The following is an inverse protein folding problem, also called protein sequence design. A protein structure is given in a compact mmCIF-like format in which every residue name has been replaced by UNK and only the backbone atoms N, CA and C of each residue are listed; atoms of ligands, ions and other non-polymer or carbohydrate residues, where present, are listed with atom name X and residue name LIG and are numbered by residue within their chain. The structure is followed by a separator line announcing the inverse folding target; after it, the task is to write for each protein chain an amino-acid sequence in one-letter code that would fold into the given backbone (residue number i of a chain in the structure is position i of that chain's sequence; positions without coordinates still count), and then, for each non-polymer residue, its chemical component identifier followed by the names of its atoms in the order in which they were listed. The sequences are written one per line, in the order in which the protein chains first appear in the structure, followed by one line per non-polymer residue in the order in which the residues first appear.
data_IF_562214969247
#
_entry.id   IF_562214969247
#
_cell.length_a   1.000
_cell.length_b   1.000
_cell.length_c   1.000
_cell.angle_alpha   90.00
_cell.angle_beta   90.00
_cell.angle_gamma   90.00
#
_symmetry.space_group_name_H-M   'P 1'
#
loop_
_entity.id
_entity.type
_entity.pdbx_description
1 polymer ?
#
# COMPACT_ATOMS: atom_id res chain seq x y z
N UNK A 1 26.69 15.44 20.51
CA UNK A 1 25.61 15.97 19.39
C UNK A 1 26.06 15.00 17.99
N UNK A 2 24.93 14.23 17.77
CA UNK A 2 24.61 13.52 16.82
C UNK A 2 23.61 14.36 15.89
N UNK A 3 24.00 14.89 14.45
CA UNK A 3 22.87 15.52 13.78
C UNK A 3 21.79 15.04 13.24
N UNK A 4 20.65 15.68 14.11
CA UNK A 4 19.25 15.50 13.46
C UNK A 4 19.09 15.60 11.98
N UNK A 5 19.19 14.03 11.42
CA UNK A 5 18.71 13.88 10.05
C UNK A 5 17.29 14.38 9.76
N UNK A 6 17.05 15.23 9.48
CA UNK A 6 15.21 15.29 8.83
C UNK A 6 14.64 14.29 8.19
N UNK A 7 13.60 13.84 9.52
CA UNK A 7 13.30 12.52 8.93
C UNK A 7 11.96 12.77 8.62
N UNK A 8 11.68 13.16 7.36
CA UNK A 8 11.14 13.08 6.16
C UNK A 8 10.88 11.31 5.79
N UNK A 9 9.92 11.15 6.04
CA UNK A 9 9.65 9.73 5.96
C UNK A 9 9.23 9.49 4.63
N UNK A 10 10.25 8.89 3.95
CA UNK A 10 10.14 8.88 2.00
C UNK A 10 8.96 7.80 1.51
N UNK A 11 8.07 6.85 2.38
CA UNK A 11 7.34 6.02 1.70
C UNK A 11 6.74 5.57 3.03
N UNK A 12 4.89 5.74 2.90
CA UNK A 12 4.26 5.27 3.68
C UNK A 12 3.63 3.85 2.78
N UNK A 13 3.66 2.92 3.92
CA UNK A 13 3.41 1.60 3.39
C UNK A 13 1.94 1.01 3.81
N UNK A 14 1.07 1.71 2.46
CA UNK A 14 -0.60 1.19 2.78
C UNK A 14 -0.81 -0.25 2.15
N UNK A 15 -2.40 -0.36 2.20
CA UNK A 15 -2.54 -1.62 1.52
C UNK A 15 -2.93 -2.93 2.71
N UNK A 16 -2.76 -3.79 2.03
CA UNK A 16 -3.70 -5.37 2.58
C UNK A 16 -2.46 -5.47 3.84
N UNK A 17 -3.71 -5.24 5.54
CA UNK A 17 -2.77 -5.76 6.83
C UNK A 17 -2.92 -6.99 7.18
N UNK A 18 -3.25 -7.47 8.32
CA UNK A 18 -3.73 -8.37 8.55
C UNK A 18 -4.55 -9.39 7.57
N UNK A 19 -4.12 -10.79 7.04
CA UNK A 19 -2.71 -11.82 7.78
C UNK A 19 -1.53 -11.22 7.12
N UNK A 20 -1.37 -10.16 6.07
CA UNK A 20 -0.19 -10.33 5.29
C UNK A 20 1.04 -10.30 5.78
N UNK A 21 2.28 -10.17 5.24
CA UNK A 21 3.51 -10.91 5.78
C UNK A 21 4.69 -9.69 4.61
N UNK A 22 3.72 -9.25 3.59
CA UNK A 22 5.12 -8.37 2.76
C UNK A 22 5.70 -7.59 2.73
N UNK A 23 5.08 -6.47 3.97
CA UNK A 23 5.91 -5.52 4.86
C UNK A 23 7.24 -6.12 5.58
N UNK A 24 7.08 -7.12 6.26
CA UNK A 24 8.11 -7.82 6.77
C UNK A 24 9.15 -8.43 6.45
N UNK A 25 8.36 -9.47 5.51
CA UNK A 25 9.13 -10.33 4.43
C UNK A 25 9.68 -9.71 3.54
N UNK A 26 9.33 -8.53 2.78
CA UNK A 26 9.88 -8.28 1.24
C UNK A 26 10.46 -6.31 1.41
N UNK A 27 9.42 -5.72 2.03
CA UNK A 27 8.98 -4.00 1.50
C UNK A 27 10.02 -3.50 2.60
N UNK A 28 10.07 -3.76 3.89
CA UNK A 28 10.85 -3.20 5.31
C UNK A 28 12.88 -3.79 4.76
N UNK A 29 13.24 -4.67 4.71
CA UNK A 29 14.41 -5.32 4.40
C UNK A 29 14.82 -4.83 2.96
N UNK A 30 13.89 -4.55 1.86
CA UNK A 30 14.57 -3.65 0.63
C UNK A 30 14.47 -2.32 1.14
N UNK A 31 13.97 -1.78 1.96
CA UNK A 31 14.00 -0.17 1.94
C UNK A 31 15.29 0.30 3.01
N UNK A 32 15.49 -0.39 3.67
CA UNK A 32 16.56 -0.39 5.11
C UNK A 32 17.07 -0.75 3.96
N UNK A 33 17.87 -1.61 3.40
CA UNK A 33 18.94 -1.94 2.32
C UNK A 33 19.51 -1.16 1.62
N UNK A 34 18.39 0.36 0.70
CA UNK A 34 18.50 0.98 -0.09
C UNK A 34 18.94 2.10 0.96
N UNK A 35 18.54 2.33 2.17
CA UNK A 35 18.75 3.51 3.19
C UNK A 35 17.52 4.82 2.84
N UNK A 36 16.52 4.09 2.55
CA UNK A 36 14.93 4.89 2.41
C UNK A 36 14.32 4.59 3.10
N UNK A 37 13.90 5.71 4.25
CA UNK A 37 12.76 5.68 5.45
C UNK A 37 11.79 5.48 5.02
N UNK A 38 10.67 5.21 5.68
CA UNK A 38 9.65 4.48 5.58
C UNK A 38 8.65 4.65 6.85
N UNK A 39 7.16 4.75 6.80
CA UNK A 39 6.28 4.41 7.41
C UNK A 39 5.52 3.12 7.82
N UNK A 40 5.69 2.41 8.39
CA UNK A 40 4.88 0.83 8.90
C UNK A 40 3.48 1.16 9.27
N UNK A 41 2.11 1.70 8.90
CA UNK A 41 1.17 1.63 10.04
C UNK A 41 0.60 0.64 10.59
N UNK A 42 0.84 -0.39 10.19
CA UNK A 42 0.07 -2.38 10.38
C UNK A 42 1.12 -2.23 11.97
N UNK A 43 0.15 -2.67 13.29
CA UNK A 43 0.28 -2.18 14.52
C UNK A 43 -0.59 -3.44 14.95
N UNK A 44 0.25 -4.20 16.43
CA UNK A 44 -0.56 -4.79 17.06
C UNK A 44 -1.86 -4.51 17.82
N UNK A 45 -1.83 -3.38 18.37
CA UNK A 45 -2.45 -2.94 19.37
C UNK A 45 -2.29 -1.54 18.65
N UNK A 46 -4.48 -1.68 18.13
CA UNK A 46 -4.74 0.14 17.34
C UNK A 46 -5.11 0.73 18.65
N UNK A 47 -4.94 2.14 18.51
CA UNK A 47 -5.55 3.14 19.50
C UNK A 47 -5.86 4.32 18.35
N UNK A 48 -6.71 5.00 18.77
CA UNK A 48 -7.04 6.55 18.37
C UNK A 48 -6.27 7.15 17.91
N UNK A 49 -5.29 7.21 18.68
CA UNK A 49 -4.05 8.09 18.87
C UNK A 49 -3.24 7.87 16.73
N UNK A 50 -3.12 6.74 17.13
CA UNK A 50 -2.40 6.03 16.03
C UNK A 50 -3.24 6.79 14.54
N UNK A 51 -4.57 6.71 14.37
CA UNK A 51 -5.07 7.55 13.40
C UNK A 51 -4.41 9.08 13.31
N UNK A 52 -3.88 9.59 14.12
CA UNK A 52 -3.32 11.25 13.94
C UNK A 52 -2.30 10.56 13.28
N UNK A 53 -1.46 9.91 13.98
CA UNK A 53 0.15 10.07 13.39
C UNK A 53 -0.06 9.08 12.03
N UNK A 54 -0.92 8.18 11.70
CA UNK A 54 -0.88 7.42 10.47
C UNK A 54 -1.57 8.61 9.45
N UNK A 55 -2.41 9.42 9.28
CA UNK A 55 -2.51 10.96 8.39
C UNK A 55 -1.60 11.49 8.60
N UNK A 56 -0.45 11.79 9.35
CA UNK A 56 0.34 12.69 9.52
C UNK A 56 1.56 12.18 8.63
N UNK A 57 1.75 10.95 8.66
CA UNK A 57 2.58 10.36 8.29
C UNK A 57 2.21 10.10 6.48
N UNK A 58 1.07 9.46 6.24
CA UNK A 58 0.81 9.92 5.00
C UNK A 58 0.37 11.13 4.62
N UNK A 59 0.62 11.90 4.69
CA UNK A 59 0.60 13.56 4.45
C UNK A 59 2.22 13.77 4.12
N UNK A 60 2.97 13.43 5.05
CA UNK A 60 5.07 14.03 5.23
C UNK A 60 5.48 12.50 3.63
N UNK A 61 5.01 11.40 3.80
CA UNK A 61 5.59 11.14 3.00
C UNK A 61 5.28 11.08 1.68
N UNK A 62 6.61 10.91 1.03
CA UNK A 62 6.73 11.74 -0.60
C UNK A 62 6.59 10.44 -1.65
N UNK A 63 6.35 9.21 -0.98
CA UNK A 63 5.19 8.37 -2.06
C UNK A 63 4.18 7.53 -1.20
N UNK A 64 2.97 7.03 -2.13
CA UNK A 64 2.50 6.00 -0.61
C UNK A 64 2.36 4.99 -1.74
N UNK A 65 2.46 3.77 -0.88
CA UNK A 65 2.67 2.57 -1.62
C UNK A 65 1.64 1.68 -1.01
N UNK A 66 0.64 1.19 -2.15
CA UNK A 66 -0.32 0.78 -1.69
C UNK A 66 -0.40 -1.01 -2.29
N UNK A 67 -0.03 -2.13 -1.59
CA UNK A 67 0.15 -3.34 -2.21
C UNK A 67 -1.50 -3.93 -1.71
N UNK A 68 -2.43 -4.00 -2.85
CA UNK A 68 -3.79 -4.76 -2.99
C UNK A 68 -3.17 -5.80 -2.97
N UNK A 69 -3.42 -6.86 -2.42
CA UNK A 69 -3.11 -8.34 -2.38
C UNK A 69 -4.77 -9.22 -2.60
N UNK A 70 -4.18 -10.44 -2.54
CA UNK A 70 -5.28 -11.56 -2.40
C UNK A 70 -5.64 -11.98 -1.51
N UNK A 71 -5.22 -11.70 0.04
CA UNK A 71 -5.95 -12.37 0.77
C UNK A 71 -6.32 -11.36 1.98
N UNK A 72 -7.00 -9.98 1.19
CA UNK A 72 -7.95 -9.15 1.99
C UNK A 72 -8.97 -8.77 1.53
N UNK A 73 -9.89 -8.12 1.79
CA UNK A 73 -10.93 -7.11 0.75
C UNK A 73 -10.60 -5.90 0.46
N UNK A 74 -9.35 -5.67 0.91
CA UNK A 74 -8.84 -4.09 0.92
C UNK A 74 -9.60 -3.15 0.19
N UNK A 75 -11.04 -2.94 0.53
CA UNK A 75 -11.50 -1.96 0.49
C UNK A 75 -10.99 -0.52 0.79
N UNK A 76 -11.15 -0.36 2.10
CA UNK A 76 -10.39 1.04 2.49
C UNK A 76 -9.09 1.47 1.79
N UNK A 77 -8.02 0.68 1.29
CA UNK A 77 -6.90 0.90 0.85
C UNK A 77 -7.21 1.01 -0.69
N UNK A 78 -8.24 0.41 -1.71
CA UNK A 78 -8.42 0.89 -2.65
C UNK A 78 -9.58 2.54 -3.04
N UNK A 79 -9.96 2.75 -2.07
CA UNK A 79 -10.45 4.20 -1.51
C UNK A 79 -9.75 4.68 -1.78
N UNK A 80 -8.54 4.83 -0.56
CA UNK A 80 -7.24 6.17 -0.44
C UNK A 80 -6.30 6.07 -1.07
N UNK A 81 -6.42 4.66 -2.27
CA UNK A 81 -5.13 4.89 -3.14
C UNK A 81 -6.04 5.72 -4.28
N UNK A 82 -7.55 5.53 -4.97
CA UNK A 82 -8.43 6.68 -5.50
C UNK A 82 -7.44 7.93 -5.48
N UNK A 83 -8.32 7.96 -3.87
CA UNK A 83 -8.49 9.70 -3.05
C UNK A 83 -7.14 10.56 -3.65
N UNK A 84 -6.21 9.61 -3.23
CA UNK A 84 -4.65 10.29 -3.16
C UNK A 84 -4.24 10.10 -5.17
N UNK A 85 -4.38 9.34 -5.38
CA UNK A 85 -4.35 9.56 -7.11
C UNK A 85 -4.89 10.70 -7.64
N UNK A 86 -6.14 10.74 -7.23
CA UNK A 86 -6.89 12.38 -7.77
C UNK A 86 -6.59 13.69 -7.42
N UNK A 87 -5.82 13.39 -5.58
CA UNK A 87 -5.30 14.82 -5.11
C UNK A 87 -3.84 15.04 -5.93
N UNK A 88 -3.79 13.94 -6.66
CA UNK A 88 -2.19 14.20 -7.14
C UNK A 88 -1.11 13.85 -6.41
N UNK A 89 -1.23 13.00 -5.41
CA UNK A 89 0.57 12.65 -4.71
C UNK A 89 0.98 11.38 -6.10
N UNK A 90 1.97 11.17 -5.33
CA UNK A 90 2.72 9.69 -6.32
C UNK A 90 1.83 8.93 -5.31
N UNK A 91 1.45 7.80 -5.87
CA UNK A 91 0.84 6.56 -5.31
C UNK A 91 1.68 5.54 -6.35
N UNK A 92 1.77 4.51 -5.57
CA UNK A 92 2.67 2.71 -6.35
C UNK A 92 1.06 2.31 -5.59
N UNK A 93 1.08 1.31 -6.72
CA UNK A 93 -0.12 -0.03 -6.83
C UNK A 93 0.91 -1.18 -7.07
N UNK A 94 0.78 -2.56 -6.28
CA UNK A 94 0.39 -3.78 -6.54
C UNK A 94 -0.80 -3.81 -6.46
N UNK A 95 -1.82 -4.74 -7.56
CA UNK A 95 -2.95 -5.11 -7.15
C UNK A 95 -2.96 -6.51 -7.88
N UNK A 96 -3.38 -7.29 -6.74
CA UNK A 96 -3.62 -8.67 -7.46
C UNK A 96 -5.21 -9.20 -7.05
N UNK A 97 -5.41 -10.05 -7.92
CA UNK A 97 -6.94 -10.71 -7.77
C UNK A 97 -6.91 -11.73 -6.49
N UNK A 98 -8.20 -11.65 -5.49
CA UNK A 98 -8.88 -12.78 -4.69
C UNK A 98 -8.82 -14.28 -5.48
N UNK A 99 -8.06 -15.23 -5.40
CA UNK A 99 -7.96 -16.71 -5.63
C UNK A 99 -9.11 -17.19 -5.64
N UNK A 100 -9.60 -18.14 -6.11
CA UNK A 100 -11.34 -18.96 -5.56
C UNK A 100 -10.76 -19.55 -4.40
N UNK A 101 -11.76 -19.70 -3.03
CA UNK A 101 -11.53 -20.23 -2.38
C UNK A 101 -10.23 -19.86 -0.81
N UNK A 102 -9.93 -18.37 -1.49
CA UNK A 102 -9.31 -18.02 -0.10
C UNK A 102 -10.13 -18.02 0.73
N UNK A 103 -9.75 -17.89 2.40
CA UNK A 103 -10.45 -17.51 3.60
C UNK A 103 -9.67 -15.97 3.63
N UNK A 104 -10.99 -15.39 4.64
CA UNK A 104 -11.21 -13.77 4.46
C UNK A 104 -11.87 -13.95 6.23
N UNK A 105 -10.92 -13.39 6.97
CA UNK A 105 -11.92 -13.46 8.65
C UNK A 105 -13.06 -14.65 8.51
N UNK A 106 -12.14 -15.63 8.61
CA UNK A 106 -12.23 -17.19 8.56
C UNK A 106 -13.88 -17.45 7.89
N UNK A 107 -13.99 -16.60 6.88
CA UNK A 107 -15.04 -17.09 5.93
C UNK A 107 -14.70 -17.27 4.37
N UNK A 108 -14.77 -18.35 3.63
CA UNK A 108 -14.93 -18.71 2.28
C UNK A 108 -15.11 -17.49 1.17
N UNK A 109 -14.40 -16.37 0.56
CA UNK A 109 -14.84 -15.81 -0.34
C UNK A 109 -15.30 -16.26 -1.82
N UNK A 110 -16.25 -16.76 -1.90
CA UNK A 110 -16.82 -17.05 -3.15
C UNK A 110 -17.97 -16.63 -4.31
N UNK A 111 -18.46 -17.10 -5.26
CA UNK A 111 -19.51 -16.75 -5.94
C UNK A 111 -19.60 -14.98 -6.26
N UNK A 112 -20.61 -14.29 -6.05
CA UNK A 112 -21.03 -13.14 -6.33
C UNK A 112 -20.17 -12.03 -5.57
N UNK A 113 -19.37 -12.26 -4.30
CA UNK A 113 -18.53 -11.82 -3.41
C UNK A 113 -16.96 -11.39 -3.88
N UNK A 114 -16.87 -12.90 -4.28
CA UNK A 114 -15.53 -12.88 -4.79
C UNK A 114 -15.36 -11.98 -6.14
N UNK A 115 -16.51 -11.95 -7.05
CA UNK A 115 -16.58 -11.63 -8.61
C UNK A 115 -16.21 -10.02 -8.36
N UNK A 116 -16.99 -9.42 -7.16
CA UNK A 116 -17.84 -7.89 -6.86
C UNK A 116 -15.61 -7.57 -6.88
N UNK A 117 -15.46 -8.22 -5.52
CA UNK A 117 -13.78 -7.54 -4.59
C UNK A 117 -13.11 -7.86 -5.93
N UNK A 118 -12.94 -8.76 -6.69
CA UNK A 118 -11.86 -8.90 -8.29
C UNK A 118 -12.35 -7.93 -9.41
N UNK A 119 -13.89 -7.49 -9.52
CA UNK A 119 -14.05 -6.15 -10.35
C UNK A 119 -13.61 -4.78 -10.10
N UNK A 120 -13.72 -4.97 -8.53
CA UNK A 120 -13.43 -3.30 -7.75
C UNK A 120 -12.00 -3.41 -8.16
N UNK A 121 -10.95 -4.64 -8.25
CA UNK A 121 -9.73 -4.17 -8.63
C UNK A 121 -9.43 -4.10 -10.04
N UNK A 122 -9.95 -4.79 -10.68
CA UNK A 122 -10.12 -4.48 -11.87
C UNK A 122 -10.08 -2.73 -12.20
N UNK A 123 -11.75 -1.93 -11.70
CA UNK A 123 -11.43 -0.65 -11.93
C UNK A 123 -10.61 0.45 -11.34
N UNK A 124 -10.22 0.04 -10.14
CA UNK A 124 -9.27 0.61 -9.49
C UNK A 124 -8.08 0.90 -10.77
N UNK A 125 -7.48 -0.84 -10.99
CA UNK A 125 -6.09 -0.63 -12.39
C UNK A 125 -7.09 0.53 -13.41
N UNK A 126 -8.26 0.31 -13.85
CA UNK A 126 -8.57 1.01 -15.23
C UNK A 126 -8.62 2.96 -14.53
N UNK A 127 -8.96 2.94 -13.46
CA UNK A 127 -9.50 4.41 -13.38
C UNK A 127 -7.98 5.07 -12.85
N UNK A 128 -6.97 4.14 -12.16
CA UNK A 128 -5.80 5.09 -12.18
C UNK A 128 -4.93 5.03 -13.63
N UNK A 129 -5.15 4.71 -14.24
CA UNK A 129 -4.53 4.55 -16.01
C UNK A 129 -4.71 6.51 -16.38
N UNK A 130 -5.24 7.35 -15.68
CA UNK A 130 -5.81 8.66 -16.22
C UNK A 130 -5.14 9.01 -15.62
N UNK A 131 -4.17 8.82 -14.77
CA UNK A 131 -3.95 9.71 -13.25
C UNK A 131 -1.53 9.49 -13.51
N UNK A 132 -1.48 10.53 -13.91
CA UNK A 132 0.18 10.37 -14.51
C UNK A 132 1.07 10.06 -13.26
N UNK A 133 0.49 10.54 -12.47
CA UNK A 133 1.51 10.40 -11.13
C UNK A 133 1.00 8.67 -9.98
N UNK A 134 0.48 8.16 -10.78
CA UNK A 134 0.10 6.64 -10.29
C UNK A 134 1.07 5.79 -11.36
N UNK A 135 1.37 4.84 -10.35
CA UNK A 135 1.95 3.89 -11.12
C UNK A 135 1.40 2.33 -10.68
N UNK A 136 1.09 1.61 -11.22
CA UNK A 136 0.91 0.29 -11.55
C UNK A 136 1.80 -0.73 -11.98
N UNK A 137 2.25 -1.61 -10.42
CA UNK A 137 2.83 -2.67 -11.25
C UNK A 137 2.36 -3.93 -10.57
N UNK A 138 2.78 -5.04 -12.09
CA UNK A 138 2.74 -6.16 -11.80
C UNK A 138 3.15 -7.16 -10.15
N UNK A 139 3.66 -6.71 -9.85
CA UNK A 139 4.08 -7.69 -8.31
C UNK A 139 4.48 -6.06 -7.43
N UNK A 140 4.39 -7.05 -5.90
CA UNK A 140 4.41 -6.29 -4.80
C UNK A 140 6.16 -6.08 -4.95
N UNK A 141 7.11 -6.96 -5.28
CA UNK A 141 8.56 -6.73 -5.04
C UNK A 141 8.43 -5.76 -6.15
N UNK A 142 7.86 -5.70 -7.60
CA UNK A 142 8.35 -4.39 -8.66
C UNK A 142 7.65 -2.79 -7.59
N UNK A 143 6.37 -2.90 -7.53
CA UNK A 143 5.88 -1.85 -6.68
C UNK A 143 7.14 -1.60 -5.78
N UNK A 144 7.90 -1.73 -4.70
CA UNK A 144 8.87 -1.34 -3.54
C UNK A 144 9.72 -0.85 -4.49
N UNK A 145 10.54 -1.60 -5.38
CA UNK A 145 11.64 -0.89 -6.59
C UNK A 145 11.35 -0.13 -7.04
N UNK A 146 9.99 0.07 -7.44
CA UNK A 146 9.57 1.81 -8.27
C UNK A 146 9.69 2.78 -7.09
N UNK A 147 9.29 2.16 -6.04
CA UNK A 147 9.47 3.60 -4.37
C UNK A 147 10.84 3.44 -4.19
N UNK A 148 12.05 3.03 -4.13
CA UNK A 148 12.60 2.68 -3.84
C UNK A 148 13.65 4.21 -5.14
N UNK A 149 13.44 3.80 -6.61
CA UNK A 149 13.88 4.38 -7.46
C UNK A 149 13.39 5.88 -7.56
N UNK A 150 11.73 5.79 -7.56
CA UNK A 150 11.66 7.05 -7.27
C UNK A 150 11.90 8.01 -6.20
N UNK A 151 12.59 7.51 -4.88
CA UNK A 151 12.97 8.19 -3.88
C UNK A 151 14.61 8.76 -3.87
N UNK A 152 14.98 7.76 -4.61
CA UNK A 152 17.07 8.46 -4.84
C UNK A 152 16.91 9.10 -6.40
N UNK A 153 15.82 8.81 -7.20
CA UNK A 153 16.44 9.98 -8.14
C UNK A 153 16.43 11.55 -7.51
#
# INVERSE_FOLDING_TARGET
MKNAMSSSRSVFLGGSCNPTTWRFDHAIPALEKAGVSFYNPQVEDWSPELVAIEAKAKDEAKVLLFVIDGQTRAGVSIMEALKYGADGRTVILSIENIPTGTVIENQEILGRDLKDANRMRSYLGDLVKEYSNVYVCDSMEKAVQTAIDLINS
#
